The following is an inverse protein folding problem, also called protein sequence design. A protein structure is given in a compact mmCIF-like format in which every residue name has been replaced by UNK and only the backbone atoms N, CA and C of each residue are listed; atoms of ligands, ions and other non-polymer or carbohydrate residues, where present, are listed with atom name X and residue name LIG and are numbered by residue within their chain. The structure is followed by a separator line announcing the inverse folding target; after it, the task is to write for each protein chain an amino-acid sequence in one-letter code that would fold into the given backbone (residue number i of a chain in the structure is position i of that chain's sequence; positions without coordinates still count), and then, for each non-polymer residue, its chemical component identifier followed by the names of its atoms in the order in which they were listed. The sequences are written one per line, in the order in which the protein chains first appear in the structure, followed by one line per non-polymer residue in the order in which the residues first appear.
data_IF_417640562207
#
_entry.id   IF_417640562207
#
_cell.length_a   1.000
_cell.length_b   1.000
_cell.length_c   1.000
_cell.angle_alpha   90.00
_cell.angle_beta   90.00
_cell.angle_gamma   90.00
#
_symmetry.space_group_name_H-M   'P 1'
#
loop_
_entity.id
_entity.type
_entity.pdbx_description
1 polymer ?
#
# COMPACT_ATOMS: atom_id res chain seq x y z
N UNK A 1 -40.64 -11.95 71.08
CA UNK A 1 -40.45 -11.49 69.68
C UNK A 1 -38.75 -11.56 69.23
N UNK A 2 -38.51 -12.52 68.84
CA UNK A 2 -36.69 -12.59 68.71
C UNK A 2 -36.52 -12.36 67.18
N UNK A 3 -35.75 -11.61 67.24
CA UNK A 3 -34.86 -11.09 65.82
C UNK A 3 -33.77 -11.97 65.15
N UNK A 4 -33.61 -12.72 64.85
CA UNK A 4 -32.60 -13.56 63.92
C UNK A 4 -31.87 -12.00 63.37
N UNK A 5 -30.43 -11.46 62.95
CA UNK A 5 -29.68 -11.50 62.29
C UNK A 5 -28.56 -11.82 61.63
N UNK A 6 -28.98 -12.54 60.38
CA UNK A 6 -27.73 -13.46 60.02
C UNK A 6 -26.62 -12.73 58.92
N UNK A 7 -25.97 -12.60 59.60
CA UNK A 7 -24.82 -12.36 58.43
C UNK A 7 -24.22 -13.30 57.52
N UNK A 8 -24.55 -12.69 56.36
CA UNK A 8 -24.50 -13.04 54.73
C UNK A 8 -22.31 -12.41 54.64
N UNK A 9 -21.95 -13.55 54.65
CA UNK A 9 -20.30 -13.20 54.36
C UNK A 9 -20.27 -13.64 52.39
N UNK A 10 -20.12 -12.75 51.99
CA UNK A 10 -19.95 -12.44 50.42
C UNK A 10 -18.50 -12.41 50.15
N UNK A 11 -18.12 -13.83 49.43
CA UNK A 11 -17.05 -14.34 49.27
C UNK A 11 -17.22 -13.83 47.48
N UNK A 12 -16.17 -12.49 47.67
CA UNK A 12 -15.59 -12.07 46.17
C UNK A 12 -14.82 -12.77 45.39
N UNK A 13 -14.89 -13.64 44.50
CA UNK A 13 -14.07 -14.43 43.20
C UNK A 13 -13.82 -13.01 42.88
N UNK A 14 -12.50 -12.95 43.10
CA UNK A 14 -11.80 -11.81 41.85
C UNK A 14 -11.50 -12.58 40.69
N UNK A 15 -12.18 -12.82 39.36
CA UNK A 15 -11.57 -13.42 38.52
C UNK A 15 -10.30 -12.41 37.92
N UNK A 16 -9.65 -12.39 37.78
CA UNK A 16 -8.71 -12.16 37.18
C UNK A 16 -8.04 -12.52 35.63
N UNK A 17 -9.09 -11.64 35.05
CA UNK A 17 -8.83 -12.14 33.42
C UNK A 17 -7.23 -11.52 33.17
N UNK A 18 -6.69 -12.96 32.86
CA UNK A 18 -5.71 -12.94 32.35
C UNK A 18 -5.68 -11.98 30.90
N UNK A 19 -5.06 -11.12 31.10
CA UNK A 19 -4.73 -10.22 29.22
C UNK A 19 -3.79 -10.93 28.57
N UNK A 20 -4.44 -12.05 27.73
CA UNK A 20 -3.21 -13.04 26.84
C UNK A 20 -3.18 -11.91 25.76
N UNK A 21 -1.95 -11.62 26.27
CA UNK A 21 -1.32 -10.51 24.80
C UNK A 21 -1.81 -11.88 23.48
N UNK A 22 -2.49 -11.15 22.66
CA UNK A 22 -2.82 -12.05 21.02
C UNK A 22 -1.69 -12.30 20.61
N UNK A 23 -0.54 -12.75 20.26
CA UNK A 23 0.54 -13.13 19.86
C UNK A 23 -0.16 -12.58 17.78
N UNK A 24 0.62 -11.43 17.78
CA UNK A 24 0.41 -11.06 16.17
C UNK A 24 0.68 -11.91 15.18
N UNK A 25 0.01 -12.03 14.02
CA UNK A 25 0.55 -12.76 12.84
C UNK A 25 1.58 -11.77 12.18
N UNK A 26 3.02 -12.65 11.56
CA UNK A 26 4.40 -11.98 11.27
C UNK A 26 3.60 -13.04 9.92
N UNK A 27 3.83 -11.97 8.42
CA UNK A 27 3.72 -12.32 6.84
C UNK A 27 5.23 -12.74 6.50
N UNK A 28 4.92 -13.75 5.65
CA UNK A 28 6.29 -13.92 5.22
C UNK A 28 5.87 -13.66 3.36
N UNK A 29 6.76 -13.13 2.76
CA UNK A 29 6.86 -12.80 1.62
C UNK A 29 7.52 -13.90 0.43
N UNK A 30 7.04 -14.24 -0.19
CA UNK A 30 7.47 -15.43 -1.21
C UNK A 30 9.43 -14.92 -1.39
N UNK A 31 10.03 -15.72 -1.50
CA UNK A 31 11.55 -15.24 -2.50
C UNK A 31 11.41 -15.12 -3.87
N UNK A 32 11.76 -13.93 -4.49
CA UNK A 32 11.61 -13.42 -5.67
C UNK A 32 13.13 -14.91 -6.32
N UNK A 33 12.06 -14.94 -7.77
CA UNK A 33 13.19 -16.31 -8.42
C UNK A 33 14.48 -15.30 -9.92
N UNK A 34 14.31 -14.70 -9.39
CA UNK A 34 15.47 -13.97 -10.59
C UNK A 34 16.88 -14.00 -9.46
N UNK A 35 17.99 -14.07 -10.36
CA UNK A 35 19.62 -14.01 -10.07
C UNK A 35 19.49 -13.26 -9.20
N UNK A 36 19.44 -11.91 -9.11
CA UNK A 36 19.81 -10.80 -8.38
C UNK A 36 19.83 -10.21 -7.10
N UNK A 37 20.36 -10.26 -6.22
CA UNK A 37 20.23 -9.79 -5.18
C UNK A 37 19.38 -8.01 -5.10
N UNK A 38 18.14 -7.49 -4.83
CA UNK A 38 17.66 -6.78 -4.55
C UNK A 38 17.99 -5.50 -3.71
N UNK A 39 18.27 -4.13 -4.40
CA UNK A 39 18.57 -3.11 -3.35
C UNK A 39 16.88 -2.56 -3.26
N UNK A 40 16.32 -1.72 -2.26
CA UNK A 40 15.39 -0.37 -3.00
C UNK A 40 15.74 0.84 -2.07
N UNK A 41 15.75 1.75 -2.42
CA UNK A 41 15.25 3.55 -1.88
C UNK A 41 14.44 3.77 -2.81
N UNK A 42 14.12 5.02 -1.51
CA UNK A 42 13.10 5.84 -1.57
C UNK A 42 13.06 7.10 -1.79
N UNK A 43 12.56 7.65 -2.84
CA UNK A 43 12.32 8.89 -2.68
C UNK A 43 11.22 10.20 -2.67
N UNK A 44 11.48 11.38 -2.24
CA UNK A 44 10.28 12.26 -2.23
C UNK A 44 10.37 12.93 -2.91
N UNK A 45 9.96 12.67 -4.17
CA UNK A 45 9.83 14.24 -5.33
C UNK A 45 8.85 15.44 -5.09
N UNK A 46 9.03 16.27 -5.31
CA UNK A 46 8.70 18.09 -5.16
C UNK A 46 8.48 18.42 -6.69
N UNK A 47 7.21 18.45 -7.57
CA UNK A 47 6.92 18.98 -8.49
C UNK A 47 6.38 20.52 -7.99
N UNK A 48 6.87 21.25 -8.71
CA UNK A 48 6.70 22.71 -8.27
C UNK A 48 6.31 23.07 -9.13
N UNK A 49 6.14 22.48 -10.73
CA UNK A 49 5.67 23.25 -12.13
C UNK A 49 4.09 23.15 -11.94
N UNK A 50 3.37 22.25 -11.08
CA UNK A 50 1.50 22.18 -11.14
C UNK A 50 1.45 22.09 -9.92
N UNK A 51 0.22 22.52 -9.29
CA UNK A 51 -0.79 22.50 -8.16
C UNK A 51 -1.25 21.14 -8.12
N UNK A 52 -1.12 20.11 -6.87
CA UNK A 52 -1.61 18.97 -6.31
C UNK A 52 -3.52 18.92 -7.19
N UNK A 53 -3.39 17.81 -7.70
CA UNK A 53 -4.64 17.58 -8.49
C UNK A 53 -5.53 17.27 -7.85
N UNK A 54 -5.52 16.89 -6.50
CA UNK A 54 -6.42 16.19 -5.06
C UNK A 54 -6.40 17.34 -4.29
N UNK A 55 -5.36 18.45 -4.26
CA UNK A 55 -5.38 19.73 -3.15
C UNK A 55 -5.05 20.48 -3.89
N UNK A 56 -5.67 21.40 -4.84
CA UNK A 56 -5.61 22.14 -5.46
C UNK A 56 -5.18 23.80 -4.45
N UNK A 57 -5.21 23.70 -3.35
CA UNK A 57 -4.93 24.61 -2.53
C UNK A 57 -3.04 24.71 -2.17
N UNK A 58 -2.65 23.40 -2.54
CA UNK A 58 -1.30 22.76 -2.74
C UNK A 58 -0.49 23.74 -3.83
N UNK A 59 0.21 24.56 -4.22
CA UNK A 59 0.79 24.86 -5.45
C UNK A 59 1.84 24.36 -5.73
N UNK A 60 1.78 22.91 -5.56
CA UNK A 60 2.93 21.87 -5.94
C UNK A 60 2.31 20.52 -5.85
N UNK A 61 2.93 19.60 -6.68
CA UNK A 61 2.77 18.15 -6.47
C UNK A 61 4.05 17.15 -5.77
N UNK A 62 3.34 16.41 -4.52
CA UNK A 62 4.19 15.98 -4.17
C UNK A 62 4.55 14.11 -4.39
N UNK A 63 5.17 13.22 -4.50
CA UNK A 63 4.95 12.19 -4.66
C UNK A 63 5.96 11.69 -4.08
N UNK A 64 5.73 10.40 -3.67
CA UNK A 64 6.40 9.04 -2.80
C UNK A 64 6.89 7.87 -3.74
N UNK A 65 8.03 7.79 -4.25
CA UNK A 65 8.68 6.95 -5.12
C UNK A 65 9.27 5.78 -4.43
N UNK A 66 9.43 4.43 -4.78
CA UNK A 66 9.93 3.28 -4.50
C UNK A 66 10.78 3.02 -5.62
N UNK A 67 11.97 2.68 -5.63
CA UNK A 67 13.25 1.97 -7.08
C UNK A 67 13.20 0.58 -6.33
N UNK A 68 12.96 0.11 -7.15
CA UNK A 68 13.73 -1.24 -6.54
C UNK A 68 14.80 -1.86 -7.67
N UNK A 69 15.96 -2.31 -7.47
CA UNK A 69 17.20 -2.50 -8.62
C UNK A 69 17.88 -4.15 -8.21
N UNK A 70 18.78 -4.23 -9.36
CA UNK A 70 19.70 -5.49 -9.22
C UNK A 70 20.85 -4.95 -8.30
N UNK A 71 21.01 -5.27 -7.04
CA UNK A 71 22.05 -4.63 -6.23
C UNK A 71 23.05 -5.60 -6.50
N UNK A 72 24.74 -4.63 -6.43
CA UNK A 72 25.90 -5.47 -6.45
C UNK A 72 26.16 -6.27 -5.29
N UNK A 73 25.65 -5.61 -4.29
CA UNK A 73 26.11 -6.21 -2.84
C UNK A 73 25.20 -5.99 -1.71
N UNK A 74 24.69 -6.82 -0.71
CA UNK A 74 23.73 -6.46 0.47
C UNK A 74 24.76 -6.70 1.57
N UNK A 75 25.39 -7.22 1.55
CA UNK A 75 26.09 -7.09 2.81
C UNK A 75 26.17 -5.66 3.64
N UNK A 76 25.90 -5.87 5.17
CA UNK A 76 25.66 -4.41 5.47
C UNK A 76 25.13 -3.54 5.25
N UNK A 77 23.66 -3.68 4.49
CA UNK A 77 22.85 -3.13 4.37
C UNK A 77 21.22 -3.50 4.68
N UNK A 78 19.90 -2.85 5.42
CA UNK A 78 19.99 -3.86 5.99
C UNK A 78 18.46 -4.09 5.40
N UNK A 79 17.61 -5.48 5.66
CA UNK A 79 16.59 -5.78 4.87
C UNK A 79 15.44 -4.72 4.86
N UNK A 80 15.02 -4.19 3.85
CA UNK A 80 13.58 -3.61 4.05
C UNK A 80 12.02 -4.11 4.69
N UNK A 81 11.79 -3.70 5.38
CA UNK A 81 10.21 -4.18 5.60
C UNK A 81 9.41 -3.82 4.58
N UNK A 82 8.02 -4.44 4.51
CA UNK A 82 6.82 -4.30 3.41
C UNK A 82 6.41 -3.01 4.09
N UNK A 83 6.37 -2.45 4.84
CA UNK A 83 5.63 -0.83 5.46
C UNK A 83 6.54 -0.58 6.40
N UNK A 84 6.37 0.53 6.41
CA UNK A 84 7.37 1.02 7.64
C UNK A 84 6.34 1.34 8.82
N UNK A 85 6.97 1.36 10.18
CA UNK A 85 5.73 1.10 11.13
C UNK A 85 4.87 2.42 11.08
N UNK A 86 4.46 3.28 10.54
CA UNK A 86 4.09 4.75 10.80
C UNK A 86 2.46 4.48 9.46
N UNK A 87 3.15 3.57 8.33
CA UNK A 87 2.22 3.51 7.14
C UNK A 87 1.40 2.29 7.89
N UNK A 88 2.24 0.89 8.43
CA UNK A 88 1.69 0.05 8.75
C UNK A 88 0.30 -0.14 10.11
N UNK A 89 0.60 1.48 10.69
CA UNK A 89 -0.02 1.37 11.89
C UNK A 89 -1.53 2.11 11.52
N UNK A 90 -1.01 3.02 10.29
CA UNK A 90 -2.26 3.83 9.57
C UNK A 90 -3.08 2.37 8.69
N UNK A 91 -2.65 1.62 8.16
CA UNK A 91 -2.94 0.36 7.51
C UNK A 91 -3.59 -0.88 7.92
N UNK A 92 -3.30 -1.02 9.11
CA UNK A 92 -3.57 -1.64 10.20
C UNK A 92 -5.44 -1.40 10.00
N UNK A 93 -6.20 0.06 10.89
CA UNK A 93 -7.05 0.43 10.39
C UNK A 93 -7.91 0.27 9.23
N UNK A 94 -6.88 0.99 8.18
CA UNK A 94 -8.02 0.42 6.98
C UNK A 94 -8.19 -0.89 6.55
N UNK A 95 -7.53 -1.91 7.21
CA UNK A 95 -7.42 -2.99 6.43
C UNK A 95 -8.99 -4.04 7.58
N UNK A 96 -8.81 -3.27 9.10
CA UNK A 96 -9.96 -3.64 10.01
C UNK A 96 -11.35 -3.18 9.20
N UNK A 97 -11.70 -1.42 8.77
CA UNK A 97 -12.73 -1.22 8.46
C UNK A 97 -12.95 -1.47 6.94
N UNK A 98 -11.87 -1.53 6.10
CA UNK A 98 -12.59 -1.97 4.68
C UNK A 98 -12.33 -0.59 3.84
N UNK A 99 -12.59 -0.78 2.80
CA UNK A 99 -12.46 -0.02 1.48
C UNK A 99 -13.32 -0.67 0.47
N UNK A 100 -14.00 0.01 -1.11
CA UNK A 100 -14.49 -0.72 -1.86
C UNK A 100 -13.23 -1.46 -2.72
N UNK A 101 -12.15 -1.36 -2.41
CA UNK A 101 -11.03 -2.11 -3.05
C UNK A 101 -10.52 -3.00 -2.22
N UNK A 102 -10.57 -3.08 -1.05
CA UNK A 102 -10.49 -3.85 0.16
C UNK A 102 -11.30 -4.10 1.11
N UNK A 103 -11.90 -5.90 1.37
CA UNK A 103 -13.12 -5.94 1.84
C UNK A 103 -12.42 -5.98 3.71
N UNK A 104 -13.64 -5.62 4.30
CA UNK A 104 -13.07 -5.65 5.94
C UNK A 104 -12.69 -6.97 6.67
N UNK A 105 -11.51 -7.06 6.93
CA UNK A 105 -11.09 -8.61 7.14
C UNK A 105 -10.34 -8.52 8.15
N UNK A 106 -10.10 -7.82 8.48
CA UNK A 106 -8.41 -8.37 9.60
C UNK A 106 -8.66 -7.45 10.45
N UNK A 107 -8.88 -7.57 11.69
CA UNK A 107 -8.93 -7.12 12.79
C UNK A 107 -7.38 -6.00 12.88
N UNK A 108 -7.34 -5.53 13.83
CA UNK A 108 -6.11 -4.21 14.12
C UNK A 108 -5.77 -5.10 15.36
N UNK A 109 -4.51 -4.72 15.21
CA UNK A 109 -3.65 -5.85 15.87
C UNK A 109 -3.14 -7.45 16.03
N UNK A 110 -4.10 -7.95 14.95
CA UNK A 110 -4.11 -9.07 14.44
C UNK A 110 -2.88 -9.47 13.95
N UNK A 111 -2.21 -8.68 13.01
CA UNK A 111 -0.95 -8.92 12.04
C UNK A 111 0.21 -7.87 12.22
N UNK A 112 1.09 -8.21 12.39
CA UNK A 112 2.25 -7.38 12.46
C UNK A 112 2.85 -6.80 11.21
N UNK A 113 2.24 -5.80 10.46
CA UNK A 113 2.50 -5.64 9.08
C UNK A 113 3.96 -5.18 9.01
N UNK A 114 4.28 -4.10 10.17
CA UNK A 114 5.95 -3.52 10.36
C UNK A 114 6.80 -4.63 10.36
N UNK A 115 6.79 -5.70 10.86
CA UNK A 115 7.33 -6.75 11.13
C UNK A 115 7.66 -8.28 9.80
N UNK A 116 7.02 -7.47 8.90
CA UNK A 116 6.85 -8.48 7.52
C UNK A 116 7.90 -8.14 6.77
N UNK A 117 9.32 -8.69 6.56
CA UNK A 117 10.25 -8.40 5.71
C UNK A 117 9.79 -8.52 4.52
N UNK A 118 11.02 -7.93 3.46
CA UNK A 118 11.27 -8.12 2.19
C UNK A 118 12.14 -8.43 1.59
N UNK A 119 12.42 -9.10 0.73
CA UNK A 119 14.12 -9.59 0.02
C UNK A 119 14.84 -8.26 -0.33
N UNK A 120 14.16 -6.68 -0.48
CA UNK A 120 15.23 -6.38 -0.86
C UNK A 120 16.39 -5.49 0.57
N UNK A 121 16.99 -4.50 0.17
CA UNK A 121 18.22 -4.43 0.75
C UNK A 121 18.32 -3.08 0.87
N UNK A 122 17.86 -2.10 1.79
CA UNK A 122 17.92 -0.06 1.80
C UNK A 122 19.40 0.01 1.64
N UNK A 123 19.07 0.92 -0.01
CA UNK A 123 20.38 1.82 -0.03
C UNK A 123 21.25 0.79 -0.45
N UNK A 124 21.50 -0.27 -0.68
CA UNK A 124 22.44 -1.41 -1.38
C UNK A 124 22.41 -0.40 -2.74
N UNK A 125 24.20 -0.71 -2.97
CA UNK A 125 24.72 -0.31 -4.00
C UNK A 125 24.25 -0.83 -5.63
N UNK A 126 23.58 0.26 -6.10
CA UNK A 126 23.13 -0.39 -8.19
C UNK A 126 23.93 -1.61 -8.20
N UNK A 127 23.93 -2.48 -8.97
CA UNK A 127 24.85 -3.50 -9.97
C UNK A 127 24.22 -2.58 -11.66
N UNK A 128 25.08 -1.96 -11.85
CA UNK A 128 25.30 -1.17 -13.70
C UNK A 128 25.54 -2.30 -14.50
N UNK A 129 26.20 -3.49 -14.35
CA UNK A 129 26.87 -4.36 -15.25
C UNK A 129 27.54 -3.63 -16.15
N UNK A 130 27.28 -4.13 -17.94
CA UNK A 130 27.76 -3.53 -19.10
C UNK A 130 27.09 -2.12 -19.38
N UNK A 131 26.04 -1.37 -18.75
CA UNK A 131 25.18 -1.12 -19.35
C UNK A 131 23.75 -0.14 -18.38
N UNK A 132 23.17 0.88 -18.78
CA UNK A 132 21.81 1.14 -17.91
C UNK A 132 20.91 0.15 -17.60
N UNK A 133 20.26 0.09 -16.56
CA UNK A 133 18.86 -0.86 -16.59
C UNK A 133 18.06 -0.52 -17.15
N UNK A 134 17.46 -2.03 -17.84
CA UNK A 134 16.06 -1.38 -17.95
C UNK A 134 14.63 -0.78 -16.78
N UNK A 135 13.85 0.27 -17.27
CA UNK A 135 13.54 0.92 -16.23
C UNK A 135 11.67 0.14 -16.60
N UNK A 136 10.75 -0.02 -14.93
CA UNK A 136 9.78 -0.17 -15.29
C UNK A 136 8.92 0.46 -14.29
N UNK A 137 8.17 1.73 -14.83
CA UNK A 137 7.10 2.44 -14.21
C UNK A 137 5.81 1.50 -13.87
N UNK A 138 5.52 1.41 -12.20
CA UNK A 138 4.60 1.01 -12.08
C UNK A 138 3.46 1.92 -11.43
N UNK A 139 2.65 2.05 -12.07
CA UNK A 139 1.43 2.92 -11.32
C UNK A 139 0.28 2.02 -10.58
N UNK A 140 0.23 2.35 -9.62
CA UNK A 140 -0.52 1.98 -8.66
C UNK A 140 -1.93 2.07 -9.31
N UNK A 141 -3.31 0.93 -8.61
CA UNK A 141 -4.93 1.50 -8.86
C UNK A 141 -5.42 1.84 -7.84
N UNK A 142 -6.42 2.53 -8.12
CA UNK A 142 -7.52 3.56 -7.26
C UNK A 142 -7.39 2.96 -5.90
N UNK A 143 -6.71 3.89 -5.00
CA UNK A 143 -7.01 3.58 -3.73
C UNK A 143 -5.73 2.74 -3.04
N UNK A 144 -4.59 2.36 -4.14
CA UNK A 144 -3.61 1.33 -3.67
C UNK A 144 -2.67 1.89 -3.36
N UNK A 145 -2.04 1.45 -2.56
CA UNK A 145 -0.35 2.27 -2.15
C UNK A 145 0.54 1.35 -2.81
N UNK A 146 2.00 1.63 -3.67
CA UNK A 146 2.94 1.31 -4.29
C UNK A 146 3.66 -0.10 -3.22
N UNK A 147 3.16 0.24 -1.62
CA UNK A 147 3.24 -0.96 -0.96
C UNK A 147 2.83 -2.53 -1.45
N UNK A 148 1.91 -2.45 -1.90
CA UNK A 148 1.05 -3.35 -2.59
C UNK A 148 1.66 -4.18 -3.96
N UNK A 149 2.42 -3.21 -4.72
CA UNK A 149 3.56 -3.67 -5.79
C UNK A 149 4.56 -3.94 -5.75
N UNK A 150 4.67 -4.40 -4.02
CA UNK A 150 6.33 -4.62 -3.64
C UNK A 150 7.04 -5.86 -4.62
N UNK A 151 6.01 -6.78 -3.93
CA UNK A 151 6.70 -8.45 -4.51
C UNK A 151 6.97 -8.56 -5.67
N UNK A 152 5.92 -8.22 -6.75
CA UNK A 152 5.87 -7.96 -8.11
C UNK A 152 7.35 -6.97 -8.55
N UNK A 153 7.51 -5.99 -7.75
CA UNK A 153 9.07 -5.05 -8.17
C UNK A 153 9.90 -5.40 -7.89
N UNK A 154 9.87 -6.43 -6.61
CA UNK A 154 11.20 -7.51 -6.25
C UNK A 154 11.75 -8.19 -7.13
N UNK A 155 10.80 -8.77 -7.42
CA UNK A 155 10.91 -10.39 -8.53
C UNK A 155 11.20 -9.68 -9.51
N UNK A 156 10.75 -8.63 -10.18
CA UNK A 156 10.86 -7.81 -11.48
C UNK A 156 12.40 -7.77 -11.14
N UNK A 157 12.68 -6.55 -9.95
CA UNK A 157 14.05 -6.42 -9.87
C UNK A 157 15.30 -7.33 -10.02
N UNK A 158 14.86 -8.77 -9.48
CA UNK A 158 15.54 -9.75 -9.37
C UNK A 158 15.76 -10.46 -10.97
N UNK A 159 15.16 -10.24 -11.93
CA UNK A 159 15.54 -10.21 -13.35
C UNK A 159 16.34 -9.17 -13.96
N UNK A 160 16.70 -8.50 -13.24
CA UNK A 160 17.58 -6.82 -13.78
C UNK A 160 16.99 -5.75 -14.44
N UNK A 161 15.64 -5.79 -13.68
CA UNK A 161 14.91 -4.19 -14.12
C UNK A 161 14.95 -3.71 -13.13
N UNK A 162 15.62 -2.31 -13.33
CA UNK A 162 14.96 -1.07 -12.37
C UNK A 162 13.66 -0.80 -12.10
N UNK A 163 12.77 -1.18 -11.20
CA UNK A 163 11.51 -0.82 -11.29
C UNK A 163 11.13 0.33 -10.19
N UNK A 164 10.20 1.16 -10.94
CA UNK A 164 9.81 2.57 -10.31
C UNK A 164 8.31 2.22 -9.09
N UNK A 165 7.93 2.17 -8.03
CA UNK A 165 6.29 1.91 -8.12
C UNK A 165 6.22 3.99 -7.43
N UNK A 166 5.20 4.38 -7.64
CA UNK A 166 5.12 5.64 -6.91
C UNK A 166 3.35 5.66 -6.05
N UNK A 167 3.45 6.98 -5.23
CA UNK A 167 2.06 6.53 -4.59
C UNK A 167 1.71 8.17 -5.11
N UNK A 168 0.44 8.26 -5.83
CA UNK A 168 -0.19 9.35 -6.14
C UNK A 168 -0.72 10.00 -4.70
N UNK A 169 -0.06 11.18 -4.26
CA UNK A 169 -0.32 11.63 -3.15
C UNK A 169 -2.17 11.96 -3.35
N UNK A 170 -2.80 11.71 -2.29
CA UNK A 170 -4.62 11.43 -2.15
C UNK A 170 -4.90 10.80 -2.90
N UNK A 171 -4.46 9.57 -3.28
CA UNK A 171 -5.33 8.84 -4.08
C UNK A 171 -5.49 7.13 -3.33
N UNK A 172 -4.04 6.86 -2.47
CA UNK A 172 -4.09 5.59 -1.95
C UNK A 172 -4.88 5.78 -0.59
N UNK A 173 -5.17 4.88 0.02
CA UNK A 173 -6.17 4.69 1.35
C UNK A 173 -5.06 5.76 2.61
N UNK A 174 -3.51 5.24 2.28
CA UNK A 174 -2.22 6.06 2.86
C UNK A 174 -1.22 6.25 1.74
N UNK A 175 -0.76 7.51 2.19
CA UNK A 175 0.75 7.81 1.74
C UNK A 175 1.53 8.28 2.80
N UNK A 176 2.63 7.75 3.07
CA UNK A 176 3.66 8.23 3.99
C UNK A 176 5.09 8.61 3.31
N UNK A 177 4.82 9.97 3.60
CA UNK A 177 5.84 11.03 3.61
C UNK A 177 7.12 10.90 4.85
N UNK A 178 8.53 11.48 4.38
CA UNK A 178 9.33 11.38 5.32
C UNK A 178 8.82 12.00 6.75
N UNK A 179 9.29 11.69 7.45
CA UNK A 179 9.11 11.80 9.28
C UNK A 179 7.93 11.30 9.59
N UNK A 180 7.73 10.44 8.81
CA UNK A 180 6.18 9.50 9.20
C UNK A 180 4.99 10.34 8.71
N UNK A 181 4.57 11.66 8.13
CA UNK A 181 3.96 11.99 7.73
C UNK A 181 2.93 11.08 6.95
N UNK A 182 1.49 11.17 7.39
CA UNK A 182 0.57 10.39 6.66
C UNK A 182 -0.11 11.10 5.59
N UNK A 183 -0.44 11.22 4.79
CA UNK A 183 -1.28 11.91 3.58
C UNK A 183 -2.34 10.67 3.04
N UNK A 184 -3.70 11.04 3.22
CA UNK A 184 -4.85 10.20 3.36
C UNK A 184 -5.71 10.58 1.98
N UNK A 185 -6.07 9.54 1.20
CA UNK A 185 -7.37 9.72 0.30
C UNK A 185 -8.65 11.12 0.41
N UNK A 186 -8.19 11.73 -0.81
CA UNK A 186 -9.61 12.94 -0.77
C UNK A 186 -10.34 12.80 -1.81
N UNK A 187 -11.13 11.88 -2.12
CA UNK A 187 -11.12 11.89 -3.28
C UNK A 187 -12.95 11.99 -2.97
N UNK A 188 -13.59 11.81 -1.67
CA UNK A 188 -14.66 12.01 -1.32
C UNK A 188 -14.76 13.89 -1.03
N UNK A 189 -13.54 14.63 -0.90
CA UNK A 189 -13.69 16.23 -1.12
C UNK A 189 -14.14 16.70 -2.62
N UNK A 190 -13.77 15.96 -3.65
CA UNK A 190 -13.53 16.34 -4.94
C UNK A 190 -15.13 16.08 -5.42
N UNK A 191 -15.60 16.82 -6.48
CA UNK A 191 -16.80 16.49 -6.99
C UNK A 191 -16.55 15.02 -8.24
N UNK A 192 -17.15 14.02 -8.27
CA UNK A 192 -17.19 12.75 -8.67
C UNK A 192 -16.68 12.93 -10.27
N UNK A 193 -15.70 12.57 -10.57
CA UNK A 193 -15.03 12.49 -12.43
C UNK A 193 -16.46 11.89 -12.92
N UNK A 194 -15.85 12.98 -14.09
CA UNK A 194 -17.14 12.62 -15.23
C UNK A 194 -17.00 11.05 -15.47
N UNK A 195 -15.57 10.62 -15.50
CA UNK A 195 -15.50 8.93 -16.02
C UNK A 195 -16.41 8.43 -14.68
N UNK A 196 -16.81 8.50 -13.48
CA UNK A 196 -17.53 7.89 -12.64
C UNK A 196 -18.18 7.31 -12.82
N UNK A 197 -19.18 7.80 -13.99
CA UNK A 197 -20.34 7.15 -14.74
C UNK A 197 -20.15 6.03 -15.29
N UNK A 198 -19.13 5.94 -16.18
CA UNK A 198 -18.47 5.20 -17.15
C UNK A 198 -17.95 3.92 -16.71
N UNK A 199 -17.39 3.61 -15.45
CA UNK A 199 -16.77 2.42 -14.52
C UNK A 199 -17.64 1.88 -14.11
N UNK A 200 -18.71 2.61 -13.82
CA UNK A 200 -19.97 2.07 -12.92
C UNK A 200 -21.22 1.13 -13.82
N UNK A 201 -21.28 1.85 -15.13
CA UNK A 201 -22.14 1.48 -15.75
C UNK A 201 -22.13 0.00 -15.88
N UNK A 202 -23.54 -0.67 -16.19
CA UNK A 202 -23.53 -2.18 -15.72
C UNK A 202 -22.42 -2.82 -16.72
N UNK A 203 -21.82 -3.55 -15.97
CA UNK A 203 -20.94 -4.37 -17.23
C UNK A 203 -22.13 -5.65 -18.06
N UNK A 204 -22.35 -4.86 -19.05
CA UNK A 204 -23.50 -5.71 -19.93
C UNK A 204 -22.13 -6.44 -20.86
N UNK A 205 -22.15 -7.84 -20.47
CA UNK A 205 -20.70 -8.64 -21.07
C UNK A 205 -20.83 -8.62 -22.33
N UNK A 206 -19.16 -8.25 -22.59
CA UNK A 206 -19.43 -8.05 -24.83
C UNK A 206 -19.43 -9.77 -24.84
N UNK A 207 -20.73 -9.84 -25.68
CA UNK A 207 -20.99 -11.66 -26.31
C UNK A 207 -18.83 -11.72 -27.00
N UNK A 208 -19.01 -13.33 -26.81
CA UNK A 208 -17.74 -13.98 -27.50
C UNK A 208 -17.47 -13.69 -29.23
N UNK A 209 -16.88 -12.49 -29.74
CA UNK A 209 -16.55 -12.61 -30.63
C UNK A 209 -16.60 -10.92 -30.66
N UNK A 210 -16.91 -9.95 -30.36
CA UNK A 210 -16.70 -8.39 -30.49
C UNK A 210 -15.17 -7.69 -30.26
N UNK A 211 -14.68 -7.48 -30.82
CA UNK A 211 -13.04 -6.35 -30.95
C UNK A 211 -13.16 -5.57 -29.80
N UNK A 212 -12.76 -5.36 -29.01
CA UNK A 212 -12.49 -4.54 -27.74
C UNK A 212 -12.43 -3.49 -28.05
N UNK A 213 -11.87 -2.94 -29.34
CA UNK A 213 -11.41 -1.94 -29.94
C UNK A 213 -13.10 -1.05 -30.50
N UNK A 214 -13.83 -1.22 -30.65
CA UNK A 214 -15.11 -0.95 -31.09
C UNK A 214 -16.44 -0.54 -29.80
N UNK A 215 -15.60 -1.07 -28.53
CA UNK A 215 -16.51 -0.74 -26.97
C UNK A 215 -16.53 0.61 -26.97
N UNK A 216 -17.51 0.81 -26.49
CA UNK A 216 -17.88 2.63 -26.50
C UNK A 216 -16.82 4.03 -25.81
N UNK A 217 -16.04 2.98 -24.50
CA UNK A 217 -15.28 3.97 -24.57
C UNK A 217 -13.67 4.24 -25.08
N UNK A 218 -13.39 3.88 -26.41
CA UNK A 218 -12.80 4.09 -27.36
C UNK A 218 -12.92 4.82 -28.38
N UNK A 219 -14.53 5.11 -28.72
CA UNK A 219 -14.89 6.06 -30.22
C UNK A 219 -15.26 7.29 -29.73
N UNK A 220 -15.29 7.61 -28.29
CA UNK A 220 -15.83 9.15 -27.25
C UNK A 220 -13.82 9.66 -27.24
N UNK A 221 -13.43 8.91 -26.87
CA UNK A 221 -11.96 9.22 -26.86
C UNK A 221 -11.17 10.03 -28.71
N UNK A 222 -12.25 9.08 -29.54
CA UNK A 222 -11.35 10.11 -30.66
C UNK A 222 -12.20 11.63 -31.50
N UNK A 223 -13.49 11.46 -30.83
CA UNK A 223 -14.27 12.18 -31.45
C UNK A 223 -14.35 13.47 -30.23
N UNK A 224 -13.36 13.51 -29.12
CA UNK A 224 -12.86 14.66 -28.50
C UNK A 224 -11.39 15.24 -28.55
N UNK A 225 -10.49 15.16 -29.99
CA UNK A 225 -9.40 15.78 -29.95
C UNK A 225 -10.05 17.57 -31.53
#
# INVERSE_FOLDING_TARGET
MIGRRLFLAGLAVTATAAAGTRQQVRLELPAPTGRHRVGVTDFHLIDGSRPDPRAPEKPYRELMVTVRYPAQRVGGHPVAPHMTRALAEHFAHTAARGTVAIPPRIPVGSVDWAATPTHSHRNAPVELGSGPLPVLLCSPGHLMSRAFGALLAEDLASHGYAVVCLDHTHDPTEVEFPGGRIEVNRQADLPPSPLHGLVQGPHERTPPGDDWRDSGVFREMRESR
#
